data_IF_915606861039
#
_entry.id   IF_915606861039
#
_cell.length_a   1.000
_cell.length_b   1.000
_cell.length_c   1.000
_cell.angle_alpha   90.00
_cell.angle_beta   90.00
_cell.angle_gamma   90.00
#
_symmetry.space_group_name_H-M   'P 1'
#
loop_
_entity.id
_entity.type
_entity.pdbx_description
1 polymer ?
#
# COMPACT_ATOMS: atom_id res chain seq x y z
N UNK A 1 -7.62 38.48 -28.09
CA UNK A 1 -8.83 38.79 -26.77
C UNK A 1 -8.65 37.56 -25.73
N UNK A 2 -7.59 38.07 -24.68
CA UNK A 2 -7.05 37.38 -23.98
C UNK A 2 -7.67 37.17 -22.71
N UNK A 3 -8.63 35.84 -22.20
CA UNK A 3 -9.20 35.26 -21.31
C UNK A 3 -8.17 35.42 -20.27
N UNK A 4 -8.96 36.63 -19.42
CA UNK A 4 -8.25 36.18 -18.19
C UNK A 4 -8.15 34.76 -17.30
N UNK A 5 -6.94 33.96 -17.37
CA UNK A 5 -6.94 32.90 -16.68
C UNK A 5 -7.03 33.53 -15.04
N UNK A 6 -7.94 32.90 -14.17
CA UNK A 6 -8.53 33.11 -13.42
C UNK A 6 -7.55 31.76 -12.79
N UNK A 7 -7.20 31.88 -11.68
CA UNK A 7 -6.27 30.52 -10.88
C UNK A 7 -6.98 29.66 -10.69
N UNK A 8 -6.79 28.95 -11.46
CA UNK A 8 -7.63 27.36 -11.07
C UNK A 8 -7.07 26.46 -9.70
N UNK A 9 -7.44 27.21 -9.23
CA UNK A 9 -6.98 26.57 -8.11
C UNK A 9 -6.84 24.89 -8.07
N UNK A 10 -5.99 24.10 -8.35
CA UNK A 10 -6.17 22.48 -7.88
C UNK A 10 -6.36 22.08 -6.68
N UNK A 11 -7.02 21.02 -6.18
CA UNK A 11 -7.25 20.08 -5.28
C UNK A 11 -6.33 18.95 -5.20
N UNK A 12 -4.81 18.60 -6.22
CA UNK A 12 -4.27 18.19 -5.95
C UNK A 12 -3.65 17.99 -4.62
N UNK A 13 -2.81 19.04 -4.20
CA UNK A 13 -2.58 18.98 -2.79
C UNK A 13 -3.16 18.47 -1.85
N UNK A 14 -4.34 18.73 -1.43
CA UNK A 14 -5.69 18.29 -0.43
C UNK A 14 -5.89 16.81 -0.72
N UNK A 15 -5.74 16.30 -2.14
CA UNK A 15 -5.74 15.13 -2.35
C UNK A 15 -4.31 14.06 -2.04
N UNK A 16 -3.00 14.84 -2.09
CA UNK A 16 -1.88 14.19 -1.66
C UNK A 16 -2.29 14.16 -0.02
N UNK A 17 -2.33 15.02 0.62
CA UNK A 17 -2.68 15.13 1.95
C UNK A 17 -3.24 13.67 2.58
N UNK A 18 -4.24 13.64 1.78
CA UNK A 18 -5.65 12.78 1.83
C UNK A 18 -4.73 11.56 1.80
N UNK A 19 -4.55 10.80 1.18
CA UNK A 19 -3.54 9.71 0.37
C UNK A 19 -2.45 9.31 1.44
N UNK A 20 -1.50 10.02 1.88
CA UNK A 20 -0.74 10.44 3.09
C UNK A 20 -1.18 9.86 4.35
N UNK A 21 -2.37 10.82 4.34
CA UNK A 21 -3.12 10.46 5.69
C UNK A 21 -3.68 8.52 5.81
N UNK A 22 -4.41 8.67 5.01
CA UNK A 22 -4.83 6.80 4.76
C UNK A 22 -3.57 5.99 4.84
N UNK A 23 -2.62 6.13 4.21
CA UNK A 23 -1.79 5.32 3.67
C UNK A 23 -0.81 5.37 5.33
N UNK A 24 -0.79 6.22 6.53
CA UNK A 24 -0.80 6.35 7.34
C UNK A 24 -1.35 5.65 8.44
N UNK A 25 -2.77 6.01 8.67
CA UNK A 25 -3.74 5.32 9.41
C UNK A 25 -4.14 4.03 9.76
N UNK A 26 -3.11 2.84 8.76
CA UNK A 26 -2.82 1.71 8.86
C UNK A 26 -1.79 1.31 9.44
N UNK A 27 -1.17 2.27 10.04
CA UNK A 27 0.25 1.99 11.00
C UNK A 27 0.30 3.04 12.00
N UNK A 28 -0.91 3.54 12.59
CA UNK A 28 -1.24 4.68 13.71
C UNK A 28 -1.38 3.17 14.67
N UNK A 29 -0.67 3.73 15.92
CA UNK A 29 -1.18 2.85 17.67
C UNK A 29 -2.49 3.52 17.53
N UNK A 30 -3.34 2.38 17.52
CA UNK A 30 -4.61 3.18 18.31
C UNK A 30 -4.18 3.42 20.18
N UNK A 31 -5.13 4.36 20.46
CA UNK A 31 -4.60 4.79 22.02
C UNK A 31 -5.48 4.34 22.80
N UNK A 32 -5.38 2.54 22.79
CA UNK A 32 -6.34 1.84 23.72
C UNK A 32 -5.21 2.02 25.05
N UNK A 33 -6.05 2.46 26.29
CA UNK A 33 -6.47 2.91 27.48
C UNK A 33 -6.19 1.72 28.27
N UNK A 34 -6.20 -0.11 27.23
CA UNK A 34 -6.17 -0.82 28.51
C UNK A 34 -4.82 -1.66 27.31
N UNK A 35 -3.68 -2.51 28.35
CA UNK A 35 -2.15 -2.35 27.72
C UNK A 35 -2.21 -3.93 27.58
N UNK A 36 -3.26 -3.93 26.47
CA UNK A 36 -3.28 -4.99 25.50
C UNK A 36 -2.45 -4.65 24.10
N UNK A 37 -1.60 -5.75 23.54
CA UNK A 37 -1.01 -5.22 22.20
C UNK A 37 -2.57 -4.97 21.22
N UNK A 38 -2.28 -4.24 20.71
CA UNK A 38 -3.29 -3.87 19.66
C UNK A 38 -3.36 -4.16 18.20
N UNK A 39 -3.94 -5.46 17.98
CA UNK A 39 -4.06 -6.52 16.86
C UNK A 39 -4.77 -5.17 16.14
N UNK A 40 -4.12 -4.21 15.10
CA UNK A 40 -5.47 -3.16 14.29
C UNK A 40 -5.50 -4.54 12.71
N UNK A 41 -6.61 -4.53 12.56
CA UNK A 41 -7.13 -5.72 11.79
C UNK A 41 -7.69 -4.74 10.39
N UNK A 42 -7.37 -5.12 9.22
CA UNK A 42 -7.58 -4.46 8.02
C UNK A 42 -7.51 -5.75 7.11
N UNK A 43 -8.82 -5.47 5.88
CA UNK A 43 -8.95 -6.47 4.97
C UNK A 43 -8.11 -6.26 3.83
N UNK A 44 -8.43 -6.96 3.05
CA UNK A 44 -7.48 -7.30 1.62
C UNK A 44 -8.27 -6.34 0.93
N UNK A 45 -9.52 -6.19 0.44
CA UNK A 45 -10.37 -4.66 -0.10
C UNK A 45 -9.67 -3.64 0.80
N UNK A 46 -9.54 -3.29 1.67
CA UNK A 46 -8.87 -1.87 2.44
C UNK A 46 -7.32 -1.73 1.62
N UNK A 47 -6.61 -2.85 1.81
CA UNK A 47 -5.00 -2.65 1.04
C UNK A 47 -5.46 -1.86 -0.08
N UNK A 48 -6.21 -2.76 -1.29
CA UNK A 48 -6.45 -2.72 -2.56
C UNK A 48 -7.24 -1.19 -3.11
N UNK A 49 -7.94 -0.98 -2.34
CA UNK A 49 -8.91 0.12 -2.14
C UNK A 49 -7.35 1.25 -1.52
N UNK A 50 -6.60 1.35 -0.53
CA UNK A 50 -5.44 2.23 -0.76
C UNK A 50 -4.63 2.11 -1.76
N UNK A 51 -4.24 1.20 -2.58
CA UNK A 51 -3.35 1.49 -3.56
C UNK A 51 -4.03 1.65 -4.88
N UNK A 52 -5.26 1.43 -5.12
CA UNK A 52 -5.97 2.04 -5.88
C UNK A 52 -6.20 3.96 -6.03
N UNK A 53 -6.28 4.22 -4.85
CA UNK A 53 -6.41 5.52 -4.29
C UNK A 53 -4.92 6.35 -4.46
N UNK A 54 -4.01 5.91 -4.04
CA UNK A 54 -2.74 6.01 -4.49
C UNK A 54 -2.05 5.92 -5.97
N UNK A 55 -2.72 5.14 -6.82
CA UNK A 55 -2.78 5.48 -8.24
C UNK A 55 -3.24 6.21 -9.13
N UNK A 56 -4.80 6.52 -8.67
CA UNK A 56 -5.51 7.29 -9.28
C UNK A 56 -5.14 8.92 -8.71
N UNK A 57 -4.33 9.29 -7.98
CA UNK A 57 -3.76 10.16 -7.38
C UNK A 57 -2.71 10.70 -8.33
N UNK A 58 -2.02 9.85 -8.25
CA UNK A 58 -0.19 10.21 -9.39
C UNK A 58 -1.34 10.23 -10.57
N UNK A 59 -2.37 10.08 -11.32
CA UNK A 59 -2.36 9.66 -12.32
C UNK A 59 -3.08 11.54 -12.20
N UNK A 60 -4.10 11.74 -11.36
CA UNK A 60 -4.34 13.18 -11.48
C UNK A 60 -3.38 14.21 -11.31
N UNK A 61 -2.23 13.77 -10.42
CA UNK A 61 -1.00 14.58 -10.52
C UNK A 61 -0.38 14.77 -11.39
N UNK A 62 0.09 13.57 -12.45
CA UNK A 62 0.53 13.93 -13.71
C UNK A 62 -0.43 14.78 -14.59
N UNK A 63 -1.55 14.46 -15.00
CA UNK A 63 -2.42 14.89 -15.46
C UNK A 63 -2.98 16.46 -15.41
N UNK A 64 -2.86 16.89 -13.90
CA UNK A 64 -3.19 18.74 -13.66
C UNK A 64 -1.83 19.28 -14.75
N UNK A 65 -2.77 20.25 -15.21
CA UNK A 65 -2.46 21.57 -15.89
C UNK A 65 -1.55 22.38 -15.50
N UNK A 66 -0.71 21.91 -14.33
CA UNK A 66 0.10 22.89 -13.13
C UNK A 66 0.72 21.92 -12.29
N UNK A 67 0.69 20.62 -12.84
CA UNK A 67 1.80 19.56 -12.70
C UNK A 67 3.04 19.63 -12.46
N UNK A 68 4.01 20.53 -13.02
CA UNK A 68 5.38 21.06 -12.35
C UNK A 68 5.48 21.72 -11.51
N UNK A 69 4.20 22.12 -11.01
CA UNK A 69 4.36 23.47 -10.10
C UNK A 69 4.06 22.11 -8.53
N UNK A 70 3.62 20.91 -8.52
CA UNK A 70 3.28 20.08 -7.85
C UNK A 70 3.82 18.86 -7.66
N UNK A 71 4.65 18.45 -8.44
CA UNK A 71 5.64 17.55 -8.94
C UNK A 71 7.02 18.06 -8.13
N UNK A 72 7.48 18.28 -7.21
CA UNK A 72 8.38 18.79 -6.87
C UNK A 72 9.17 17.39 -5.92
N UNK A 73 10.39 17.70 -5.36
CA UNK A 73 11.13 16.33 -4.63
C UNK A 73 10.61 16.16 -3.23
N UNK A 74 9.61 17.12 -2.99
CA UNK A 74 9.35 16.74 -1.58
C UNK A 74 7.72 15.91 -1.64
N UNK A 75 7.00 15.94 -2.84
CA UNK A 75 5.94 15.10 -3.22
C UNK A 75 6.40 13.78 -3.73
N UNK A 76 7.77 13.63 -4.25
CA UNK A 76 8.05 12.34 -4.53
C UNK A 76 8.21 11.69 -3.62
N UNK A 77 9.27 12.01 -2.29
CA UNK A 77 9.66 11.63 -1.16
C UNK A 77 7.88 10.81 -0.66
N UNK A 78 7.17 11.59 -0.49
CA UNK A 78 5.98 11.43 0.02
C UNK A 78 5.44 10.26 -0.54
N UNK A 79 5.21 10.08 -1.81
CA UNK A 79 4.66 9.26 -2.84
C UNK A 79 5.40 7.90 -2.47
N UNK A 80 6.94 7.84 -2.56
CA UNK A 80 7.76 6.62 -2.16
C UNK A 80 7.76 6.23 -0.56
N UNK A 81 7.25 6.85 0.29
CA UNK A 81 6.91 6.92 1.31
C UNK A 81 5.02 6.02 1.65
N UNK A 82 4.71 6.17 0.85
CA UNK A 82 3.00 6.20 0.74
C UNK A 82 3.19 4.57 -0.22
N UNK A 83 4.07 4.53 -1.30
CA UNK A 83 4.06 3.22 -1.92
C UNK A 83 5.01 2.32 -0.75
N UNK A 84 6.04 2.56 -0.20
CA UNK A 84 6.50 1.54 0.74
C UNK A 84 5.78 0.74 2.04
N UNK A 85 4.66 2.08 2.39
CA UNK A 85 3.68 1.34 3.39
C UNK A 85 2.74 0.33 3.08
N UNK A 86 2.51 0.82 1.54
CA UNK A 86 1.20 -0.08 0.71
C UNK A 86 2.02 -1.26 0.26
N UNK A 87 3.63 -1.46 0.05
CA UNK A 87 3.97 -2.49 -0.28
C UNK A 87 3.99 -3.60 1.21
N UNK A 88 4.08 -2.57 2.12
CA UNK A 88 3.85 -3.57 3.60
C UNK A 88 2.48 -4.38 3.94
N UNK A 89 1.35 -3.27 3.80
CA UNK A 89 0.40 -4.46 3.78
C UNK A 89 0.27 -5.47 2.39
N UNK A 90 0.50 -5.40 1.25
CA UNK A 90 0.58 -5.90 0.18
C UNK A 90 1.70 -7.37 0.93
N UNK A 91 2.43 -7.24 1.28
CA UNK A 91 3.32 -8.48 2.26
C UNK A 91 2.60 -9.33 3.49
N UNK A 92 2.04 -8.50 4.34
CA UNK A 92 1.29 -8.98 4.72
C UNK A 92 -0.47 -9.36 4.64
N UNK A 93 -1.02 -9.08 3.51
CA UNK A 93 -1.71 -9.54 2.82
C UNK A 93 -1.76 -11.16 1.94
N UNK A 94 -0.68 -11.29 1.42
CA UNK A 94 0.25 -12.41 0.67
C UNK A 94 0.44 -13.65 2.08
N UNK A 95 0.96 -13.08 3.22
CA UNK A 95 1.18 -14.06 4.06
C UNK A 95 -0.14 -14.18 5.37
N UNK A 96 -1.15 -13.69 4.66
CA UNK A 96 -2.96 -14.29 5.36
C UNK A 96 -3.43 -15.13 4.41
N UNK A 97 -3.27 -14.92 2.86
CA UNK A 97 -3.07 -16.05 1.82
C UNK A 97 -2.65 -17.22 2.12
N UNK A 98 -1.07 -17.32 2.32
CA UNK A 98 -0.69 -18.38 2.55
C UNK A 98 -0.75 -19.38 3.30
N UNK A 99 -0.67 -18.76 4.52
CA UNK A 99 -0.90 -19.37 6.16
C UNK A 99 -2.28 -20.23 5.76
N UNK A 100 -3.74 -20.05 4.86
CA UNK A 100 -4.72 -20.82 4.63
C UNK A 100 -4.56 -22.88 3.79
N UNK A 101 -3.38 -21.83 2.81
CA UNK A 101 -3.44 -23.72 2.16
C UNK A 101 -2.76 -23.92 2.67
N UNK A 102 -2.23 -24.47 4.24
CA UNK A 102 -1.91 -25.52 4.74
C UNK A 102 -2.81 -26.14 5.69
N UNK A 103 -3.39 -25.27 6.21
CA UNK A 103 -4.20 -25.90 7.44
C UNK A 103 -5.75 -26.20 6.82
N UNK A 104 -5.95 -26.65 5.58
CA UNK A 104 -6.95 -27.09 4.90
C UNK A 104 -6.62 -28.80 4.42
N UNK A 105 -5.74 -29.31 4.75
CA UNK A 105 -5.55 -30.80 4.86
C UNK A 105 -5.17 -31.66 6.06
N UNK A 106 -6.35 -31.11 7.00
CA UNK A 106 -6.34 -32.39 8.37
C UNK A 106 -8.00 -33.18 7.90
N UNK A 107 -7.62 -33.96 7.45
CA UNK A 107 -8.27 -35.66 7.35
C UNK A 107 -9.48 -35.13 8.81
N UNK A 108 -10.70 -35.63 8.71
CA UNK A 108 -11.51 -35.66 9.80
C UNK A 108 -11.41 -36.98 10.28
N UNK A 109 -10.83 -36.61 11.43
CA UNK A 109 -10.46 -38.28 12.40
C UNK A 109 -9.47 -38.05 13.29
N UNK A 110 -9.21 -36.82 14.31
CA UNK A 110 -8.36 -36.91 15.59
C UNK A 110 -9.01 -36.14 16.34
N UNK A 111 -9.63 -36.98 17.64
CA UNK A 111 -10.08 -36.60 18.70
C UNK A 111 -8.86 -36.39 19.79
N UNK A 112 -7.98 -35.10 19.96
CA UNK A 112 -6.98 -34.67 20.81
C UNK A 112 -6.84 -33.60 21.22
N UNK A 113 -7.12 -33.30 22.63
CA UNK A 113 -7.39 -32.19 23.28
C UNK A 113 -6.13 -30.62 23.05
N UNK A 114 -6.02 -29.78 24.19
CA UNK A 114 -5.84 -28.40 23.79
C UNK A 114 -4.48 -28.12 24.68
N UNK A 115 -3.54 -27.99 23.69
CA UNK A 115 -2.20 -27.26 24.84
C UNK A 115 -2.22 -26.00 23.89
N UNK A 116 -2.60 -25.37 24.07
CA UNK A 116 -2.46 -23.58 23.19
C UNK A 116 -1.37 -22.43 24.02
N UNK A 117 -0.53 -22.84 24.41
CA UNK A 117 0.66 -22.06 24.68
C UNK A 117 0.87 -20.58 23.90
N UNK A 118 0.60 -19.56 23.78
CA UNK A 118 0.73 -18.10 23.01
C UNK A 118 2.07 -18.27 22.69
N UNK A 119 3.06 -18.08 22.17
CA UNK A 119 3.86 -17.64 21.59
C UNK A 119 4.34 -16.01 21.76
N UNK A 120 4.99 -16.07 22.59
CA UNK A 120 5.00 -14.35 23.30
C UNK A 120 6.10 -13.66 22.28
N UNK A 121 6.14 -13.41 21.19
CA UNK A 121 6.91 -12.40 21.09
C UNK A 121 6.92 -11.33 21.46
N UNK A 122 8.00 -11.25 22.22
CA UNK A 122 8.59 -9.60 22.94
C UNK A 122 8.55 -8.93 21.98
N UNK A 123 7.80 -8.25 21.38
CA UNK A 123 8.22 -6.60 20.74
C UNK A 123 6.69 -5.61 20.93
N UNK A 124 6.84 -4.65 21.38
CA UNK A 124 5.52 -4.03 21.29
C UNK A 124 4.74 -3.00 19.88
N UNK A 125 5.35 -3.99 19.58
CA UNK A 125 4.95 -4.41 17.74
C UNK A 125 3.45 -4.59 17.33
N UNK A 126 2.73 -3.13 16.71
CA UNK A 126 1.60 -3.35 16.26
C UNK A 126 1.44 -4.44 15.45
N UNK A 127 0.84 -5.28 15.71
CA UNK A 127 0.49 -6.82 14.81
C UNK A 127 -0.76 -6.63 14.08
N UNK A 128 -0.51 -5.91 12.62
CA UNK A 128 -1.29 -5.80 11.59
C UNK A 128 -1.77 -6.95 10.99
N UNK A 129 -2.91 -7.86 11.59
CA UNK A 129 -3.66 -9.01 11.20
C UNK A 129 -4.33 -8.66 9.90
N UNK A 130 -3.95 -8.57 8.83
CA UNK A 130 -5.16 -8.89 7.47
C UNK A 130 -6.57 -9.47 7.39
N UNK A 131 -6.96 -9.61 7.68
CA UNK A 131 -8.39 -10.61 7.86
C UNK A 131 -9.58 -10.45 6.65
N UNK A 132 -9.57 -11.71 5.80
CA UNK A 132 -10.33 -12.00 4.64
C UNK A 132 -11.87 -12.38 5.04
N UNK A 133 -12.55 -11.62 5.70
CA UNK A 133 -13.40 -11.86 6.57
C UNK A 133 -14.83 -11.28 5.77
N UNK A 134 -14.36 -10.71 4.49
CA UNK A 134 -15.67 -9.79 3.65
C UNK A 134 -15.61 -10.45 2.30
N UNK A 135 -16.81 -10.56 1.89
CA UNK A 135 -16.99 -10.69 0.03
C UNK A 135 -16.26 -9.78 -0.60
N UNK A 136 -15.13 -10.17 -1.58
CA UNK A 136 -14.39 -9.33 -2.02
C UNK A 136 -15.34 -8.74 -3.35
N UNK A 137 -16.16 -7.62 -3.26
CA UNK A 137 -16.81 -7.47 -4.51
C UNK A 137 -15.65 -6.36 -5.51
N UNK A 138 -15.51 -7.39 -6.25
CA UNK A 138 -14.41 -6.91 -7.39
C UNK A 138 -15.99 -6.34 -8.46
N UNK A 139 -15.99 -4.99 -8.08
CA UNK A 139 -17.48 -4.74 -9.57
C UNK A 139 -18.58 -5.74 -9.67
N UNK A 140 -19.63 -5.57 -9.25
CA UNK A 140 -20.61 -6.31 -9.30
C UNK A 140 -20.45 -8.03 -9.81
N UNK A 141 -19.39 -8.54 -9.80
CA UNK A 141 -19.14 -9.75 -9.02
C UNK A 141 -19.37 -10.27 -7.94
N UNK A 142 -20.31 -10.83 -7.42
CA UNK A 142 -20.42 -11.48 -5.81
C UNK A 142 -19.65 -12.98 -6.47
N UNK A 143 -18.36 -13.39 -5.92
CA UNK A 143 -17.79 -14.64 -6.15
C UNK A 143 -17.89 -14.90 -4.87
N UNK A 144 -18.78 -16.84 -4.94
CA UNK A 144 -18.95 -17.54 -3.91
C UNK A 144 -18.46 -18.38 -3.59
N UNK A 145 -17.08 -18.67 -4.60
CA UNK A 145 -16.36 -19.80 -4.49
C UNK A 145 -15.04 -18.92 -3.76
N UNK A 146 -14.37 -19.49 -2.66
CA UNK A 146 -13.14 -18.88 -1.91
C UNK A 146 -12.13 -19.42 -2.65
N UNK A 147 -12.04 -20.21 -3.81
CA UNK A 147 -10.94 -20.32 -4.75
C UNK A 147 -10.64 -19.54 -5.57
N UNK A 148 -11.81 -18.82 -6.72
CA UNK A 148 -12.30 -18.20 -6.96
C UNK A 148 -11.95 -16.49 -6.36
N UNK A 149 -12.17 -16.31 -4.71
CA UNK A 149 -11.48 -15.17 -4.39
C UNK A 149 -9.85 -15.31 -4.38
N UNK A 150 -9.66 -16.09 -4.06
CA UNK A 150 -8.25 -16.53 -3.87
C UNK A 150 -7.23 -15.89 -5.30
N UNK A 151 -7.70 -16.71 -5.97
CA UNK A 151 -7.10 -16.34 -7.58
C UNK A 151 -7.46 -15.07 -8.03
N UNK A 152 -9.05 -13.97 -7.70
CA UNK A 152 -9.20 -13.14 -8.06
C UNK A 152 -8.07 -12.06 -7.10
N UNK A 153 -7.66 -12.19 -5.81
CA UNK A 153 -7.09 -11.36 -5.16
C UNK A 153 -5.73 -11.36 -5.53
N UNK A 154 -5.50 -12.81 -5.90
CA UNK A 154 -3.67 -12.53 -6.30
C UNK A 154 -3.95 -11.98 -7.28
N UNK A 155 -4.19 -12.69 -8.60
CA UNK A 155 -4.19 -11.39 -9.85
C UNK A 155 -4.53 -9.50 -9.82
N UNK A 156 -5.34 -9.63 -8.79
CA UNK A 156 -5.29 -8.32 -8.28
C UNK A 156 -4.36 -7.50 -7.39
N UNK A 157 -3.86 -8.22 -6.43
CA UNK A 157 -2.04 -7.75 -5.72
C UNK A 157 -1.25 -7.73 -7.10
N UNK A 158 -1.30 -8.72 -8.01
CA UNK A 158 -0.02 -8.98 -8.87
C UNK A 158 0.06 -7.60 -9.87
N UNK A 159 -1.56 -6.81 -10.29
CA UNK A 159 -1.85 -5.89 -10.93
C UNK A 159 -1.15 -4.49 -10.49
N UNK A 160 -1.85 -4.58 -9.05
CA UNK A 160 -1.50 -3.29 -8.03
C UNK A 160 0.20 -3.18 -8.21
N UNK A 161 0.80 -4.48 -7.92
CA UNK A 161 2.11 -4.13 -7.40
C UNK A 161 2.85 -3.84 -8.70
N UNK A 162 2.70 -4.57 -10.05
CA UNK A 162 3.37 -3.77 -10.92
C UNK A 162 3.25 -2.35 -11.18
N UNK A 163 1.87 -1.82 -11.11
CA UNK A 163 1.53 -0.61 -10.98
C UNK A 163 2.07 0.78 -10.53
N UNK A 164 2.25 0.21 -8.87
CA UNK A 164 3.24 0.90 -7.99
C UNK A 164 4.78 1.08 -8.28
N UNK A 165 4.95 0.31 -9.34
CA UNK A 165 6.16 -0.02 -10.05
C UNK A 165 6.18 1.07 -10.58
N UNK A 166 5.73 1.00 -12.13
CA UNK A 166 5.43 2.34 -12.92
C UNK A 166 5.43 3.61 -11.95
N UNK A 167 4.59 3.97 -11.18
CA UNK A 167 4.87 5.12 -10.24
C UNK A 167 6.11 5.32 -9.34
N UNK A 168 7.20 4.34 -9.39
CA UNK A 168 8.28 4.36 -9.06
C UNK A 168 9.33 4.57 -9.64
N UNK A 169 9.24 4.27 -11.40
CA UNK A 169 9.85 4.61 -12.09
C UNK A 169 9.93 6.04 -12.70
N UNK A 170 8.19 6.09 -12.72
CA UNK A 170 8.27 8.02 -13.24
C UNK A 170 8.80 8.37 -12.57
N UNK A 171 8.79 8.12 -10.40
CA UNK A 171 9.78 9.10 -9.72
C UNK A 171 11.51 9.11 -10.21
N UNK A 172 11.75 7.57 -10.69
CA UNK A 172 13.26 8.04 -10.76
C UNK A 172 13.51 8.52 -11.26
N UNK A 173 12.37 8.82 -12.79
CA UNK A 173 12.90 9.48 -14.43
C UNK A 173 12.75 11.28 -13.97
N UNK A 174 11.77 11.61 -12.77
CA UNK A 174 11.66 12.84 -13.08
C UNK A 174 12.63 13.64 -11.82
N UNK A 175 13.00 12.69 -10.46
CA UNK A 175 13.99 13.27 -9.75
C UNK A 175 15.36 13.26 -10.41
N UNK A 176 15.65 12.66 -11.02
CA UNK A 176 16.75 13.26 -12.25
C UNK A 176 16.88 14.20 -13.04
N UNK A 177 15.75 14.71 -13.12
CA UNK A 177 15.72 16.34 -13.86
C UNK A 177 15.95 17.48 -12.55
N UNK A 178 15.65 17.08 -12.11
CA UNK A 178 16.40 18.33 -10.72
C UNK A 178 17.46 18.96 -10.59
N UNK A 179 17.63 19.89 -10.23
CA UNK A 179 18.99 20.38 -10.46
C UNK A 179 19.21 20.18 -8.75
N UNK A 180 20.83 19.59 -8.29
CA UNK A 180 21.30 19.38 -6.62
C UNK A 180 20.67 20.39 -6.06
N UNK A 181 20.73 21.52 -6.10
CA UNK A 181 20.43 22.51 -5.14
C UNK A 181 18.75 22.80 -4.98
N UNK A 182 18.19 22.29 -5.84
CA UNK A 182 16.50 21.88 -5.32
C UNK A 182 16.41 20.91 -4.71
N UNK A 183 17.18 20.16 -4.45
CA UNK A 183 17.02 18.91 -3.52
C UNK A 183 17.82 19.02 -2.33
N UNK A 184 18.74 19.96 -2.59
CA UNK A 184 19.72 19.73 -1.03
C UNK A 184 18.40 20.83 0.15
N UNK A 185 17.44 21.83 -1.00
CA UNK A 185 16.85 22.11 -0.13
C UNK A 185 15.39 21.75 0.74
N UNK A 186 15.94 20.51 0.23
CA UNK A 186 14.52 20.23 1.37
C UNK A 186 14.70 18.71 2.58
N UNK A 187 14.36 18.84 3.45
CA UNK A 187 14.78 17.89 4.25
C UNK A 187 14.43 16.74 3.86
N UNK A 188 15.84 15.59 4.28
CA UNK A 188 15.43 13.68 3.71
C UNK A 188 15.40 14.05 2.64
N UNK A 189 15.72 14.27 1.62
CA UNK A 189 15.19 14.33 0.23
C UNK A 189 15.02 12.74 -0.24
N UNK A 190 14.43 12.51 -1.46
CA UNK A 190 14.62 10.97 -1.75
C UNK A 190 15.83 10.63 -2.49
N UNK A 191 16.47 9.19 -2.29
CA UNK A 191 17.40 9.31 -2.66
C UNK A 191 17.48 7.94 -3.87
N UNK A 192 17.86 8.11 -5.05
CA UNK A 192 18.28 6.89 -5.84
C UNK A 192 18.09 5.14 -5.17
N UNK A 193 19.03 5.29 -4.36
CA UNK A 193 19.20 4.26 -3.51
C UNK A 193 17.58 3.78 -3.38
N UNK A 194 17.28 4.41 -2.13
CA UNK A 194 16.04 4.15 -1.77
C UNK A 194 14.71 3.88 -2.64
N UNK A 195 15.02 4.22 -4.06
CA UNK A 195 13.46 3.87 -4.96
C UNK A 195 14.11 2.56 -5.60
N UNK A 196 15.23 2.09 -5.63
CA UNK A 196 16.14 1.19 -6.05
C UNK A 196 15.70 -0.03 -5.10
N UNK A 197 15.49 -0.01 -4.28
CA UNK A 197 15.52 -0.80 -2.55
C UNK A 197 14.27 -1.14 -2.80
N UNK A 198 13.21 0.18 -3.06
CA UNK A 198 11.57 -0.26 -3.19
C UNK A 198 11.43 -0.87 -4.39
N UNK A 199 11.68 -0.59 -5.69
CA UNK A 199 11.75 -1.43 -7.04
C UNK A 199 12.01 -2.83 -6.52
N UNK A 200 13.43 -3.11 -6.07
CA UNK A 200 13.84 -4.39 -5.24
C UNK A 200 12.86 -5.20 -4.32
N UNK A 201 12.39 -4.78 -3.70
CA UNK A 201 10.95 -5.25 -2.97
C UNK A 201 9.82 -5.58 -3.45
N UNK A 202 9.95 -4.70 -4.29
CA UNK A 202 8.62 -4.93 -5.66
C UNK A 202 8.93 -6.36 -5.87
N UNK A 203 9.74 -6.39 -6.64
CA UNK A 203 9.81 -7.68 -7.51
C UNK A 203 9.82 -8.70 -6.37
N UNK A 204 10.65 -8.78 -5.24
CA UNK A 204 9.97 -9.28 -4.28
C UNK A 204 9.10 -10.14 -4.31
N UNK A 205 8.54 -8.96 -3.62
CA UNK A 205 6.90 -9.63 -3.62
C UNK A 205 5.84 -10.15 -4.66
N UNK A 206 6.36 -9.43 -6.06
CA UNK A 206 5.62 -9.82 -7.20
C UNK A 206 6.08 -11.30 -6.86
N UNK A 207 7.36 -12.10 -6.89
CA UNK A 207 7.67 -13.65 -7.15
C UNK A 207 7.03 -13.83 -5.99
N UNK A 208 6.43 -13.71 -5.18
CA UNK A 208 5.38 -14.18 -4.04
C UNK A 208 4.16 -14.60 -4.67
N UNK A 209 3.69 -14.06 -5.62
CA UNK A 209 1.59 -13.66 -6.12
C UNK A 209 2.00 -14.71 -6.87
N UNK A 210 3.03 -14.76 -8.26
CA UNK A 210 3.57 -15.65 -9.37
C UNK A 210 3.79 -17.27 -8.56
#
# INVERSE_FOLDING_TARGET
>A
MSVPSGDWVCNCWAATLRVISQSEAAFRPQSSSSGQPLSQSMSISDVLTLSRNLLQHWELLNGCPSSDTHLNPLVFRFIADAVSRILTLHELALQGLSKRDVSDIREPGSWQSPDGGPDLDTSGNVILQIQNTIPICISSLELDDEEEIAIVCRETLKHSIMRLGAILQDIEEETRQFDPDQIASVDNPLQDKEIRELIGRLFRILGRVI
#
